data_IF_891866287257
#
_entry.id   IF_891866287257
#
_cell.length_a   1.000
_cell.length_b   1.000
_cell.length_c   1.000
_cell.angle_alpha   90.00
_cell.angle_beta   90.00
_cell.angle_gamma   90.00
#
_symmetry.space_group_name_H-M   'P 1'
#
loop_
_entity.id
_entity.type
_entity.pdbx_description
1 polymer ?
#
# COMPACT_ATOMS: atom_id res chain seq x y z
N UNK A 1 -7.74 -16.53 -10.42
CA UNK A 1 -7.28 -15.84 -8.97
C UNK A 1 -7.45 -13.91 -9.06
N UNK A 2 -7.92 -13.19 -8.75
CA UNK A 2 -7.47 -11.93 -8.60
C UNK A 2 -5.73 -11.84 -7.56
N UNK A 3 -5.04 -11.25 -8.19
CA UNK A 3 -3.79 -11.49 -7.53
C UNK A 3 -3.86 -10.49 -6.17
N UNK A 4 -4.02 -10.63 -5.33
CA UNK A 4 -3.54 -10.34 -3.97
C UNK A 4 -2.88 -8.52 -3.84
N UNK A 5 -3.35 -7.81 -3.81
CA UNK A 5 -2.69 -6.41 -3.61
C UNK A 5 -2.58 -5.71 -2.57
N UNK A 6 -1.45 -5.19 -2.44
CA UNK A 6 -1.36 -3.89 -0.64
C UNK A 6 -0.95 -2.60 -1.38
N UNK A 7 -1.20 -1.82 -1.71
CA UNK A 7 -1.29 -0.29 -2.30
C UNK A 7 -0.68 0.60 -1.06
N UNK A 8 0.59 0.94 -0.97
CA UNK A 8 0.94 2.20 0.04
C UNK A 8 1.06 3.57 -1.49
N UNK A 9 0.02 4.27 -0.76
CA UNK A 9 -0.14 5.44 -1.36
C UNK A 9 -0.40 6.72 -0.82
N UNK A 10 -0.48 7.67 -0.83
CA UNK A 10 -0.07 9.15 0.09
C UNK A 10 -1.62 9.76 -0.66
N UNK A 11 -2.05 10.12 0.62
CA UNK A 11 -3.50 10.28 0.70
C UNK A 11 -3.69 10.97 1.99
N UNK A 12 -5.28 11.87 1.67
CA UNK A 12 -5.46 12.96 2.93
C UNK A 12 -5.75 12.21 4.03
N UNK A 13 -5.73 12.73 5.31
CA UNK A 13 -6.23 11.91 6.56
C UNK A 13 -7.71 12.36 6.37
N UNK A 14 -8.48 11.71 6.46
CA UNK A 14 -10.16 11.58 6.28
C UNK A 14 -10.82 12.25 8.07
N UNK A 15 -9.59 11.46 8.67
CA UNK A 15 -9.80 12.08 10.53
C UNK A 15 -9.43 13.14 10.94
N UNK A 16 -8.97 13.74 9.73
CA UNK A 16 -8.02 15.49 10.41
C UNK A 16 -8.95 16.69 10.59
N UNK A 17 -9.14 16.86 11.77
CA UNK A 17 -10.01 18.23 11.99
C UNK A 17 -9.39 19.73 12.05
N UNK A 18 -8.01 19.85 11.71
CA UNK A 18 -7.36 21.09 12.00
C UNK A 18 -6.55 21.36 10.05
N UNK A 19 -6.93 20.91 9.53
CA UNK A 19 -6.84 21.08 7.72
C UNK A 19 -6.41 19.73 7.16
N UNK A 20 -6.20 19.82 5.88
CA UNK A 20 -5.35 18.85 5.40
C UNK A 20 -3.90 18.22 5.47
N UNK A 21 -4.28 16.75 6.26
CA UNK A 21 -2.85 16.26 6.94
C UNK A 21 -2.98 15.35 5.35
N UNK A 22 -1.96 14.93 5.70
CA UNK A 22 -1.01 13.58 4.13
C UNK A 22 -0.26 12.74 5.12
N UNK A 23 -0.99 11.72 5.15
CA UNK A 23 -0.48 9.97 5.54
C UNK A 23 -0.21 9.36 4.39
N UNK A 24 0.32 7.89 4.68
CA UNK A 24 0.42 7.05 3.85
C UNK A 24 -0.80 5.87 4.14
N UNK A 25 -1.38 5.58 3.39
CA UNK A 25 -2.53 4.79 3.31
C UNK A 25 -1.76 3.05 2.70
N UNK A 26 -1.89 2.12 3.46
CA UNK A 26 -2.11 1.05 2.83
C UNK A 26 -3.41 0.89 2.47
N UNK A 27 -3.55 -0.19 1.65
CA UNK A 27 -5.21 -0.55 0.75
C UNK A 27 -4.94 -1.73 0.57
N UNK A 28 -5.75 -2.53 0.67
CA UNK A 28 -6.23 -3.68 0.06
C UNK A 28 -6.95 -4.03 -1.02
N UNK A 29 -7.26 -4.83 -1.88
CA UNK A 29 -8.26 -5.04 -2.92
C UNK A 29 -9.71 -5.16 -2.42
N UNK A 30 -10.15 -5.05 -1.39
CA UNK A 30 -11.51 -4.33 -0.19
C UNK A 30 -11.47 -3.60 -0.06
N UNK A 31 -10.48 -2.95 -0.43
CA UNK A 31 -10.50 -0.93 0.27
C UNK A 31 -10.47 -0.78 1.79
N UNK A 32 -9.97 -2.31 2.38
CA UNK A 32 -9.37 -1.69 3.94
C UNK A 32 -8.39 -0.64 3.92
N UNK A 33 -7.96 -0.03 4.73
CA UNK A 33 -6.99 0.76 4.74
C UNK A 33 -6.56 1.02 6.45
N UNK A 34 -5.13 1.21 6.53
CA UNK A 34 -4.76 1.85 7.68
C UNK A 34 -3.40 2.79 7.39
N UNK A 35 -3.93 3.50 8.51
CA UNK A 35 -3.17 5.32 7.98
C UNK A 35 -1.72 5.21 9.04
N UNK A 36 -0.50 5.82 8.40
CA UNK A 36 0.75 5.66 8.79
C UNK A 36 1.29 7.00 8.69
N UNK A 37 2.02 7.77 9.28
CA UNK A 37 2.67 8.79 9.64
C UNK A 37 4.25 8.78 8.43
N UNK A 38 4.62 7.53 8.22
CA UNK A 38 6.31 7.55 8.09
C UNK A 38 5.70 6.59 6.51
N UNK A 39 6.22 6.85 5.18
CA UNK A 39 6.00 5.48 4.18
C UNK A 39 7.05 3.99 4.18
N UNK A 40 8.14 4.11 5.23
CA UNK A 40 8.75 2.99 5.45
C UNK A 40 7.84 1.67 6.51
N UNK A 41 7.36 2.35 7.26
CA UNK A 41 6.60 1.61 8.25
C UNK A 41 5.48 1.20 7.28
N UNK A 42 4.58 2.05 6.56
CA UNK A 42 3.74 1.53 5.43
C UNK A 42 3.90 0.76 4.99
N UNK A 43 5.35 0.68 4.24
CA UNK A 43 5.59 -0.45 3.26
C UNK A 43 6.45 -1.54 4.01
N UNK A 44 6.83 -1.30 4.91
CA UNK A 44 7.45 -2.38 5.66
C UNK A 44 6.34 -3.49 5.83
N UNK A 45 4.83 -3.01 6.51
CA UNK A 45 3.62 -4.08 6.09
C UNK A 45 3.23 -4.46 5.38
N UNK A 46 3.24 -3.57 4.50
CA UNK A 46 2.88 -4.11 3.00
C UNK A 46 3.48 -5.17 2.42
N UNK A 47 4.97 -4.93 2.90
CA UNK A 47 6.09 -6.16 2.51
C UNK A 47 5.50 -7.29 3.13
N UNK A 48 5.33 -7.39 4.39
CA UNK A 48 5.15 -8.67 5.38
C UNK A 48 3.44 -9.07 4.32
N UNK A 49 2.29 -8.40 4.84
CA UNK A 49 1.03 -8.82 4.09
C UNK A 49 1.30 -9.64 2.76
N UNK A 50 2.15 -9.20 2.15
CA UNK A 50 2.18 -9.49 0.91
C UNK A 50 2.89 -11.03 0.70
N UNK A 51 3.64 -11.09 1.71
CA UNK A 51 4.70 -12.12 1.49
C UNK A 51 3.66 -13.34 2.72
N UNK A 52 2.99 -13.23 3.25
CA UNK A 52 2.16 -13.90 4.50
C UNK A 52 1.27 -14.74 3.98
N UNK A 53 0.12 -13.72 3.00
CA UNK A 53 -1.09 -14.12 2.56
C UNK A 53 -0.74 -14.24 0.70
N UNK A 54 0.42 -14.00 0.53
CA UNK A 54 0.90 -14.86 -1.10
C UNK A 54 -0.02 -13.21 -1.72
N UNK A 55 0.94 -12.84 -2.52
CA UNK A 55 0.74 -11.44 -3.49
C UNK A 55 1.77 -10.88 -3.61
N UNK A 56 1.34 -9.45 -3.67
CA UNK A 56 2.11 -8.58 -4.04
C UNK A 56 2.16 -7.25 -3.33
N UNK A 57 3.13 -6.18 -2.76
CA UNK A 57 3.31 -5.35 -2.31
C UNK A 57 3.40 -4.00 -3.58
N UNK A 58 2.79 -3.08 -3.75
CA UNK A 58 3.10 -1.50 -4.69
C UNK A 58 3.21 -0.92 -3.85
N UNK A 59 4.04 0.35 -3.54
CA UNK A 59 4.14 1.80 -3.65
C UNK A 59 4.16 2.36 -4.55
N UNK A 60 3.40 3.40 -4.40
CA UNK A 60 3.12 4.43 -5.37
C UNK A 60 3.94 5.98 -5.04
N UNK A 61 4.31 6.85 -6.33
CA UNK A 61 4.51 7.92 -5.75
C UNK A 61 3.89 8.67 -5.61
N UNK A 62 3.39 10.11 -4.75
CA UNK A 62 2.88 11.21 -4.70
C UNK A 62 1.91 11.31 -5.87
N UNK A 63 2.27 11.37 -7.28
CA UNK A 63 1.11 11.24 -8.44
C UNK A 63 0.61 10.15 -8.65
N UNK A 64 0.44 8.86 -7.85
CA UNK A 64 -0.52 7.90 -8.21
C UNK A 64 0.41 6.75 -8.77
N UNK A 65 1.44 6.95 -9.37
CA UNK A 65 2.26 6.33 -10.45
C UNK A 65 3.05 5.48 -9.65
N UNK A 66 3.04 4.17 -9.99
CA UNK A 66 3.66 2.73 -8.98
C UNK A 66 5.64 3.43 -9.28
N UNK A 67 5.79 3.67 -8.14
CA UNK A 67 7.13 3.73 -7.57
C UNK A 67 7.78 2.43 -7.65
N UNK A 68 7.17 1.39 -6.75
CA UNK A 68 8.00 0.18 -6.76
C UNK A 68 6.94 -1.20 -6.39
N UNK A 69 7.58 -2.00 -7.06
CA UNK A 69 6.40 -3.54 -6.44
C UNK A 69 7.71 -4.45 -6.44
N UNK A 70 7.53 -5.19 -5.14
CA UNK A 70 7.69 -6.70 -4.73
C UNK A 70 6.33 -7.39 -4.65
N UNK A 71 6.87 -8.55 -4.76
CA UNK A 71 6.20 -10.16 -4.57
C UNK A 71 6.19 -11.28 -5.16
N UNK A 72 5.69 -12.43 -5.52
CA UNK A 72 5.92 -13.35 -6.19
C UNK A 72 5.35 -12.92 -7.45
N UNK A 73 6.46 -12.54 -8.56
CA UNK A 73 6.04 -12.48 -9.69
C UNK A 73 5.41 -13.84 -10.18
N UNK A 74 4.09 -13.87 -11.04
CA UNK A 74 3.86 -15.40 -11.45
C UNK A 74 4.91 -15.39 -12.53
N UNK A 75 5.76 -16.69 -12.16
CA UNK A 75 6.10 -17.38 -13.04
C UNK A 75 5.12 -17.99 -13.99
N UNK A 76 4.84 -17.34 -15.10
CA UNK A 76 3.85 -17.67 -16.33
C UNK A 76 4.82 -19.25 -16.57
N UNK A 77 4.06 -20.17 -16.67
CA UNK A 77 4.72 -21.17 -17.23
C UNK A 77 5.11 -21.83 -18.33
#
# INVERSE_FOLDING_TARGET
MSKKEWHVERGLNPFSLGGPEFLWRLRDEKGWFELWTKQKDAWSKARHLAREHGGRAVLHRKDGSVRSTVGRRDKEP
#
